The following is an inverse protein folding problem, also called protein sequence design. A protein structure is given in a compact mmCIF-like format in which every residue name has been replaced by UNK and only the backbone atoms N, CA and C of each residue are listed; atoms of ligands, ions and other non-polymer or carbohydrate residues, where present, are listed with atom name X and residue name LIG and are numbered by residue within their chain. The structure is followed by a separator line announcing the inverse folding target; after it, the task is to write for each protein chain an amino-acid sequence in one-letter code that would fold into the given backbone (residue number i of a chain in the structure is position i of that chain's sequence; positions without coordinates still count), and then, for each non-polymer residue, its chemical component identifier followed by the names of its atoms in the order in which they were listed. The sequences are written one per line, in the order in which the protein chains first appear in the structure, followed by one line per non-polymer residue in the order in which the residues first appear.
data_IF_752062916464
#
_entry.id   IF_752062916464
#
_cell.length_a   1.000
_cell.length_b   1.000
_cell.length_c   1.000
_cell.angle_alpha   90.00
_cell.angle_beta   90.00
_cell.angle_gamma   90.00
#
_symmetry.space_group_name_H-M   'P 1'
#
loop_
_entity.id
_entity.type
_entity.pdbx_description
1 polymer ?
#
# COMPACT_ATOMS: atom_id res chain seq x y z
N UNK A 1 16.04 6.86 -0.11
CA UNK A 1 14.74 6.68 -0.17
C UNK A 1 14.48 8.06 0.36
N UNK A 2 14.25 9.23 -0.53
CA UNK A 2 13.25 10.97 -0.25
C UNK A 2 11.94 10.47 0.03
N UNK A 3 11.57 11.77 1.13
CA UNK A 3 10.04 11.86 0.55
C UNK A 3 9.44 11.75 -0.53
N UNK A 4 10.12 12.38 -1.79
CA UNK A 4 9.35 12.79 -2.81
C UNK A 4 9.38 11.29 -3.87
N UNK A 5 10.28 10.75 -3.84
CA UNK A 5 10.50 9.01 -4.35
C UNK A 5 9.65 8.55 -3.61
N UNK A 6 9.19 8.42 -2.28
CA UNK A 6 8.25 7.65 -1.85
C UNK A 6 6.69 7.74 -2.16
N UNK A 7 6.42 9.44 -2.55
CA UNK A 7 5.08 9.75 -2.59
C UNK A 7 4.92 8.76 -4.21
N UNK A 8 6.15 9.10 -4.94
CA UNK A 8 5.99 8.72 -6.61
C UNK A 8 5.35 7.35 -6.83
N UNK A 9 6.32 6.62 -6.05
CA UNK A 9 6.42 4.91 -5.73
C UNK A 9 5.15 4.61 -5.59
N UNK A 10 4.51 4.96 -3.92
CA UNK A 10 2.95 4.51 -3.83
C UNK A 10 2.15 5.09 -4.79
N UNK A 11 2.32 6.39 -5.70
CA UNK A 11 1.29 6.42 -6.94
C UNK A 11 0.84 5.45 -7.97
N UNK A 12 2.45 5.06 -7.80
CA UNK A 12 2.55 4.45 -9.14
C UNK A 12 2.25 2.83 -9.15
N UNK A 13 2.34 2.63 -7.61
CA UNK A 13 1.85 1.57 -6.90
C UNK A 13 0.13 1.20 -7.14
N UNK A 14 -0.42 2.41 -6.70
CA UNK A 14 -1.96 2.76 -7.16
C UNK A 14 -2.45 2.61 -8.68
N UNK A 15 -1.52 2.58 -9.37
CA UNK A 15 -1.86 3.28 -10.97
C UNK A 15 -1.57 2.11 -11.61
N UNK A 16 -0.66 0.95 -11.25
CA UNK A 16 -0.24 -0.59 -11.28
C UNK A 16 -1.22 -1.59 -11.53
N UNK A 17 -1.31 -0.99 -10.20
CA UNK A 17 -2.89 -1.86 -8.98
C UNK A 17 -3.97 -1.43 -10.35
N UNK A 18 -4.49 -0.46 -10.49
CA UNK A 18 -5.70 -0.14 -11.15
C UNK A 18 -5.61 -0.45 -12.65
N UNK A 19 -4.56 -0.55 -13.87
CA UNK A 19 -4.19 -1.26 -14.42
C UNK A 19 -4.35 -2.78 -14.76
N UNK A 20 -3.68 -3.32 -13.18
CA UNK A 20 -4.35 -4.72 -13.51
C UNK A 20 -5.49 -5.20 -13.18
N UNK A 21 -6.22 -4.70 -12.38
CA UNK A 21 -7.61 -4.83 -12.11
C UNK A 21 -8.02 -4.64 -13.25
N UNK A 22 -7.87 -3.48 -14.03
CA UNK A 22 -8.95 -3.27 -15.11
C UNK A 22 -8.76 -4.64 -16.29
N UNK A 23 -7.33 -4.40 -16.21
CA UNK A 23 -7.60 -6.18 -17.06
C UNK A 23 -7.96 -7.08 -16.92
N UNK A 24 -8.84 -7.48 -15.37
CA UNK A 24 -9.42 -8.66 -15.44
C UNK A 24 -10.95 -8.80 -16.12
N UNK A 25 -10.84 -9.92 -16.19
CA UNK A 25 -12.25 -10.81 -16.69
C UNK A 25 -13.34 -10.93 -15.82
N UNK A 26 -14.38 -10.18 -16.25
CA UNK A 26 -15.26 -9.92 -15.07
C UNK A 26 -16.66 -10.69 -14.50
N UNK A 27 -16.64 -10.82 -12.79
CA UNK A 27 -17.24 -11.49 -12.13
C UNK A 27 -17.82 -10.93 -11.20
N UNK A 28 -18.90 -11.22 -10.60
CA UNK A 28 -19.41 -10.74 -9.32
C UNK A 28 -18.24 -10.88 -8.07
N UNK A 29 -17.56 -12.22 -7.89
CA UNK A 29 -15.84 -12.09 -7.32
C UNK A 29 -14.97 -11.29 -7.38
N UNK A 30 -14.46 -11.15 -8.73
CA UNK A 30 -13.83 -10.02 -9.33
C UNK A 30 -14.07 -8.85 -8.72
N UNK A 31 -15.18 -8.10 -8.78
CA UNK A 31 -15.43 -7.03 -8.40
C UNK A 31 -15.69 -6.55 -7.28
N UNK A 32 -16.07 -7.33 -6.52
CA UNK A 32 -15.44 -7.70 -4.66
C UNK A 32 -14.23 -7.25 -4.74
N UNK A 33 -13.38 -8.36 -5.03
CA UNK A 33 -12.31 -8.32 -4.77
C UNK A 33 -11.55 -6.36 -5.45
N UNK A 34 -11.47 -6.84 -6.19
CA UNK A 34 -10.98 -5.40 -7.07
C UNK A 34 -11.73 -4.25 -6.54
N UNK A 35 -12.58 -4.14 -6.19
CA UNK A 35 -12.75 -2.68 -5.14
C UNK A 35 -12.60 -2.68 -3.72
N UNK A 36 -11.95 -3.99 -3.18
CA UNK A 36 -11.16 -3.67 -1.94
C UNK A 36 -9.95 -3.42 -2.39
N UNK A 37 -9.36 -3.36 -3.50
CA UNK A 37 -8.03 -3.43 -3.64
C UNK A 37 -7.74 -2.18 -4.08
N UNK A 38 -8.61 -1.67 -5.17
CA UNK A 38 -9.34 -0.18 -5.58
C UNK A 38 -8.74 1.02 -4.52
N UNK A 39 -9.69 0.84 -3.24
CA UNK A 39 -9.58 1.32 -2.14
C UNK A 39 -7.98 1.30 -1.52
N UNK A 40 -7.93 0.30 -0.86
CA UNK A 40 -6.57 0.32 0.09
C UNK A 40 -5.22 0.20 -0.86
N UNK A 41 -5.14 0.06 -2.10
CA UNK A 41 -3.79 0.61 -2.79
C UNK A 41 -3.93 2.46 -3.36
N UNK A 42 -5.44 2.78 -3.26
CA UNK A 42 -5.42 4.16 -3.42
C UNK A 42 -5.28 4.88 -2.27
N UNK A 43 -5.50 4.69 -1.19
CA UNK A 43 -5.35 4.93 0.00
C UNK A 43 -3.96 4.63 0.89
N UNK A 44 -2.84 4.05 0.34
CA UNK A 44 -1.58 3.78 0.49
C UNK A 44 -1.12 5.38 -0.13
N UNK A 45 -1.24 5.66 -1.20
CA UNK A 45 -1.14 6.81 -2.05
C UNK A 45 -1.51 7.81 -0.93
N UNK A 46 -2.46 8.36 -1.07
CA UNK A 46 -3.65 9.69 -0.62
C UNK A 46 -2.94 9.60 0.75
N UNK A 47 -2.95 8.63 1.90
CA UNK A 47 -2.82 8.99 3.08
C UNK A 47 -1.08 9.22 3.55
N UNK A 48 0.07 8.93 2.44
CA UNK A 48 1.23 8.80 1.99
C UNK A 48 1.70 10.39 2.14
N UNK A 49 0.89 11.07 1.03
CA UNK A 49 0.09 12.31 0.58
C UNK A 49 0.39 13.34 1.85
N UNK A 50 -0.72 12.92 2.08
CA UNK A 50 -1.07 13.29 4.15
C UNK A 50 -0.27 13.28 5.05
N UNK A 51 0.77 12.41 5.06
CA UNK A 51 2.04 12.14 5.99
C UNK A 51 2.71 13.07 5.94
N UNK A 52 3.29 13.39 4.69
CA UNK A 52 4.39 14.18 4.33
C UNK A 52 3.88 15.66 4.79
N UNK A 53 2.51 16.05 4.74
CA UNK A 53 1.84 17.17 5.47
C UNK A 53 1.94 17.36 6.79
N UNK A 54 2.42 16.37 7.50
CA UNK A 54 2.20 16.20 9.19
C UNK A 54 3.42 17.29 9.80
N UNK A 55 1.99 17.82 10.47
CA UNK A 55 2.09 18.95 11.80
C UNK A 55 3.01 18.59 13.09
N UNK A 56 3.43 17.76 13.00
CA UNK A 56 4.17 16.93 14.31
C UNK A 56 4.46 15.75 14.45
N UNK A 57 5.63 15.15 15.23
CA UNK A 57 5.75 13.69 15.14
C UNK A 57 4.83 13.00 15.57
N UNK A 58 4.17 13.32 16.62
CA UNK A 58 2.52 12.30 16.81
C UNK A 58 1.77 12.18 15.56
N UNK A 59 2.02 13.27 15.01
CA UNK A 59 0.73 13.81 14.14
C UNK A 59 1.22 12.60 13.19
N UNK A 60 2.62 12.80 12.53
CA UNK A 60 3.13 12.38 11.58
C UNK A 60 2.91 10.40 11.66
N UNK A 61 3.80 10.04 12.65
CA UNK A 61 3.19 8.57 13.19
C UNK A 61 1.86 8.08 13.36
N UNK A 62 0.68 8.58 13.11
CA UNK A 62 -0.30 8.25 13.51
C UNK A 62 -0.94 8.03 11.59
N UNK A 63 -0.32 8.91 11.23
CA UNK A 63 -1.15 8.88 9.93
C UNK A 63 -0.38 8.00 8.95
N UNK A 64 1.50 7.72 9.57
CA UNK A 64 2.57 6.75 8.76
C UNK A 64 1.67 5.24 8.74
N UNK A 65 1.18 4.96 10.50
CA UNK A 65 0.35 3.63 10.78
C UNK A 65 -1.21 3.28 9.66
N UNK A 66 -1.57 4.14 9.64
CA UNK A 66 -2.81 4.28 8.83
C UNK A 66 -2.00 3.84 7.17
N UNK A 67 -1.40 4.36 6.68
CA UNK A 67 -0.33 3.80 5.27
C UNK A 67 -0.35 2.60 5.49
N UNK A 68 0.53 2.26 6.34
CA UNK A 68 0.90 0.94 7.07
C UNK A 68 -0.46 -0.24 6.81
N UNK A 69 -0.92 0.13 7.31
CA UNK A 69 -2.40 -0.57 7.51
C UNK A 69 -2.94 -0.78 5.87
N UNK A 70 -3.01 0.10 5.39
CA UNK A 70 -3.84 0.05 3.54
C UNK A 70 -2.78 -0.32 3.06
N UNK A 71 -1.69 -0.27 3.15
CA UNK A 71 -0.62 -1.23 2.57
C UNK A 71 -0.42 -2.60 2.87
N UNK A 72 -0.50 -3.37 3.97
CA UNK A 72 -0.86 -4.41 4.16
C UNK A 72 -1.97 -5.08 3.44
N UNK A 73 -3.23 -4.06 4.07
CA UNK A 73 -4.42 -4.69 3.17
C UNK A 73 -4.30 -5.66 1.40
N UNK A 74 -3.53 -4.52 1.23
CA UNK A 74 -3.33 -4.07 -0.32
C UNK A 74 -2.79 -5.55 -0.45
N UNK A 75 -1.39 -5.93 0.25
CA UNK A 75 -1.03 -7.02 0.12
C UNK A 75 -1.80 -7.93 0.05
N UNK A 76 -2.58 -8.38 0.99
CA UNK A 76 -3.81 -9.31 1.53
C UNK A 76 -4.56 -9.32 0.32
N UNK A 77 -5.14 -8.23 -0.41
CA UNK A 77 -5.83 -8.74 -1.42
C UNK A 77 -5.57 -9.40 -2.78
N UNK A 78 -3.70 -8.37 -2.79
CA UNK A 78 -3.66 -9.23 -4.11
C UNK A 78 -3.04 -10.90 -3.69
N UNK A 79 -2.73 -11.54 -2.59
CA UNK A 79 -2.48 -13.02 -2.32
C UNK A 79 -3.97 -13.45 -2.60
N UNK A 80 -4.80 -12.58 -2.27
CA UNK A 80 -6.15 -12.91 -1.84
C UNK A 80 -6.57 -13.51 -3.82
N UNK A 81 -6.37 -12.49 -4.81
CA UNK A 81 -6.33 -12.59 -6.11
C UNK A 81 -5.45 -14.02 -6.33
N UNK A 82 -4.56 -14.38 -6.26
CA UNK A 82 -3.64 -15.04 -6.40
C UNK A 82 -4.08 -16.59 -5.80
N UNK A 83 -4.42 -16.75 -4.59
CA UNK A 83 -4.99 -17.99 -4.08
C UNK A 83 -6.62 -18.14 -4.80
N UNK A 84 -7.61 -17.16 -5.23
CA UNK A 84 -8.54 -17.30 -5.96
C UNK A 84 -8.37 -18.17 -7.59
N UNK A 85 -6.99 -18.02 -7.83
CA UNK A 85 -6.72 -18.88 -9.18
C UNK A 85 -7.50 -17.95 -10.56
N UNK A 86 -7.53 -16.08 -10.14
CA UNK A 86 -8.25 -15.71 -10.97
C UNK A 86 -7.20 -15.62 -12.50
N UNK A 87 -7.76 -16.18 -13.32
CA UNK A 87 -6.94 -15.55 -14.74
C UNK A 87 -6.70 -14.27 -14.67
N UNK A 88 -5.49 -14.43 -14.84
CA UNK A 88 -4.82 -12.74 -15.01
C UNK A 88 -2.92 -12.65 -15.35
N UNK A 89 -2.69 -12.15 -15.82
CA UNK A 89 -0.86 -12.29 -15.86
C UNK A 89 -0.39 -12.45 -14.71
N UNK A 90 0.31 -13.40 -14.24
CA UNK A 90 0.93 -13.79 -12.96
C UNK A 90 1.70 -13.11 -12.64
N UNK A 91 2.55 -12.84 -13.81
CA UNK A 91 3.83 -12.03 -13.51
C UNK A 91 3.61 -10.79 -13.56
N UNK A 92 2.83 -9.83 -13.77
CA UNK A 92 1.98 -8.69 -13.29
C UNK A 92 1.74 -8.89 -11.63
N UNK A 93 0.91 -9.85 -11.40
CA UNK A 93 0.63 -9.74 -9.77
C UNK A 93 1.32 -9.91 -9.24
N UNK A 94 2.94 -11.17 -9.32
CA UNK A 94 3.79 -11.05 -8.47
C UNK A 94 4.70 -10.28 -8.28
N UNK A 95 4.63 -9.36 -9.74
CA UNK A 95 5.59 -7.97 -9.30
C UNK A 95 5.02 -6.90 -8.37
N UNK A 96 3.30 -6.73 -8.25
CA UNK A 96 2.38 -6.30 -7.44
C UNK A 96 2.52 -6.87 -5.78
N UNK A 97 2.53 -7.87 -5.93
CA UNK A 97 2.24 -8.99 -4.54
C UNK A 97 3.95 -8.43 -3.78
N UNK A 98 5.03 -8.35 -4.72
CA UNK A 98 5.98 -8.11 -4.04
C UNK A 98 6.65 -6.32 -3.87
N UNK A 99 5.97 -5.35 -4.65
CA UNK A 99 5.80 -4.02 -4.61
C UNK A 99 5.25 -3.76 -2.69
N UNK A 100 3.81 -4.54 -2.84
CA UNK A 100 3.23 -4.45 -2.07
C UNK A 100 3.62 -4.85 -0.40
N UNK A 101 4.61 -6.00 -0.67
CA UNK A 101 5.42 -6.18 0.70
C UNK A 101 6.84 -5.58 0.89
N UNK A 102 7.18 -4.90 -0.29
CA UNK A 102 8.60 -3.73 0.17
C UNK A 102 7.39 -2.40 0.83
N UNK A 103 6.36 -2.06 0.39
CA UNK A 103 5.97 -0.47 0.83
C UNK A 103 5.31 -1.47 2.68
N UNK A 104 5.22 -2.52 2.34
CA UNK A 104 4.92 -3.05 4.23
C UNK A 104 5.83 -2.60 5.11
N UNK A 105 7.24 -3.59 4.43
CA UNK A 105 8.27 -3.25 5.12
C UNK A 105 8.64 -1.99 5.44
N UNK A 106 8.77 -0.97 3.98
CA UNK A 106 9.04 0.15 4.42
C UNK A 106 8.51 1.20 5.66
N UNK A 107 6.79 0.88 5.47
CA UNK A 107 6.35 1.71 6.58
C UNK A 107 6.58 1.43 8.17
N UNK A 108 6.29 0.05 8.37
CA UNK A 108 6.57 -0.83 9.48
C UNK A 108 8.21 -0.24 10.05
N UNK A 109 9.16 -0.75 9.09
CA UNK A 109 10.39 0.28 9.86
C UNK A 109 10.22 1.44 10.17
N UNK A 110 10.10 2.38 9.21
CA UNK A 110 9.54 4.15 9.38
C UNK A 110 8.86 4.24 11.19
N UNK A 111 7.80 3.32 10.93
CA UNK A 111 7.34 3.57 12.15
C UNK A 111 7.93 2.99 13.23
N UNK A 112 8.79 1.83 13.43
CA UNK A 112 9.69 1.56 14.39
C UNK A 112 10.81 2.72 15.19
N UNK A 113 11.28 3.53 13.83
CA UNK A 113 12.45 4.11 13.95
C UNK A 113 12.25 5.21 14.56
N UNK A 114 10.64 5.36 14.41
CA UNK A 114 9.90 7.11 15.00
C UNK A 114 10.22 6.40 16.52
N UNK A 115 9.18 5.74 16.70
CA UNK A 115 8.37 5.21 18.41
C UNK A 115 10.21 5.03 19.11
N UNK A 116 11.50 4.25 18.55
CA UNK A 116 13.18 4.54 19.06
C UNK A 116 12.75 6.04 19.23
N UNK A 117 13.24 6.78 18.81
CA UNK A 117 13.67 8.15 18.66
C UNK A 117 12.44 8.98 19.62
N UNK A 118 11.14 8.45 19.60
CA UNK A 118 10.26 9.37 20.67
C UNK A 118 10.47 9.10 22.11
N UNK A 119 11.22 7.59 22.08
CA UNK A 119 11.51 7.14 24.05
C UNK A 119 12.94 7.41 23.89
N UNK A 120 13.71 8.10 23.12
CA UNK A 120 15.06 8.67 24.01
C UNK A 120 15.25 10.00 24.38
N UNK A 121 13.36 10.62 23.80
CA UNK A 121 13.24 12.15 24.12
C UNK A 121 12.65 12.23 25.19
N UNK A 122 12.33 11.07 26.07
CA UNK A 122 11.63 11.05 27.31
C UNK A 122 12.76 10.44 28.33
#
# INVERSE_FOLDING_TARGET
MTKEELKNRTKEFALNVFKFLMSLNKSKAVDVVSYQLFKSSSSVAANYRAVCRGKSSSDFLNKLKVVDEEADESLFWLEFIKGLEIECDLDELEKLIKEADELVAIFSAGIKTIKEKNNIKN
#
